data_IF_678760085194
#
_entry.id   IF_678760085194
#
_cell.length_a   1.000
_cell.length_b   1.000
_cell.length_c   1.000
_cell.angle_alpha   90.00
_cell.angle_beta   90.00
_cell.angle_gamma   90.00
#
_symmetry.space_group_name_H-M   'P 1'
#
loop_
_entity.id
_entity.type
_entity.pdbx_description
1 polymer ?
#
# COMPACT_ATOMS: atom_id res chain seq x y z
N UNK A 1 8.87 5.87 -3.40
CA UNK A 1 7.98 5.52 -2.70
C UNK A 1 8.28 6.33 -1.44
N UNK A 2 7.55 6.18 -0.81
CA UNK A 2 7.10 7.75 0.87
C UNK A 2 8.50 6.90 2.08
N UNK A 3 9.49 6.55 1.35
CA UNK A 3 10.04 6.18 2.49
C UNK A 3 10.72 6.65 3.57
N UNK A 4 10.09 7.94 3.96
CA UNK A 4 10.66 8.64 5.22
C UNK A 4 11.70 8.99 4.43
N UNK A 5 12.11 9.58 3.49
CA UNK A 5 13.68 9.76 2.82
C UNK A 5 13.02 10.34 1.10
N UNK A 6 13.51 11.89 1.17
CA UNK A 6 13.32 12.33 -0.10
C UNK A 6 13.71 11.90 -1.28
N UNK A 7 15.38 11.11 -0.90
CA UNK A 7 15.86 10.63 -1.85
C UNK A 7 15.98 9.24 -1.43
N UNK A 8 16.19 8.29 -2.53
CA UNK A 8 16.31 6.70 -2.20
C UNK A 8 17.31 6.61 -3.38
N UNK A 9 18.54 5.69 -2.91
CA UNK A 9 19.42 5.33 -3.96
C UNK A 9 19.36 4.24 -4.52
N UNK A 10 19.00 3.48 -6.04
CA UNK A 10 18.43 2.48 -6.17
C UNK A 10 19.08 1.10 -5.58
N UNK A 11 20.53 1.43 -5.29
CA UNK A 11 20.69 0.09 -4.35
C UNK A 11 19.84 -0.21 -2.92
N UNK A 12 19.42 0.68 -2.61
CA UNK A 12 18.34 0.61 -1.20
C UNK A 12 16.95 0.18 -1.31
N UNK A 13 16.87 0.10 -3.17
CA UNK A 13 15.24 -0.29 -3.54
C UNK A 13 15.29 -1.53 -3.10
N UNK A 14 14.33 -2.41 -2.23
CA UNK A 14 14.12 -3.88 -2.13
C UNK A 14 12.85 -4.87 -3.22
N UNK A 15 13.42 -5.65 -3.26
CA UNK A 15 12.51 -6.13 -3.80
C UNK A 15 10.53 -6.26 -3.50
N UNK A 16 10.83 -6.00 -2.26
CA UNK A 16 9.52 -5.80 -1.83
C UNK A 16 8.72 -3.99 -2.26
N UNK A 17 10.11 -3.53 -2.21
CA UNK A 17 9.55 -2.04 -2.90
C UNK A 17 9.19 -2.01 -4.27
N UNK A 18 10.11 -3.20 -5.25
CA UNK A 18 9.44 -2.95 -6.75
C UNK A 18 8.21 -3.19 -6.40
N UNK A 19 7.75 -4.45 -6.06
CA UNK A 19 6.37 -5.18 -5.96
C UNK A 19 5.69 -4.32 -5.63
N UNK A 20 5.65 -3.85 -4.13
CA UNK A 20 4.55 -2.58 -4.13
C UNK A 20 4.49 -1.57 -5.03
N UNK A 21 5.68 -0.87 -5.30
CA UNK A 21 5.75 0.13 -6.37
C UNK A 21 4.86 -0.32 -7.74
N UNK A 22 5.14 -1.54 -8.15
CA UNK A 22 4.43 -2.26 -9.17
C UNK A 22 2.77 -2.26 -8.95
N UNK A 23 2.30 -2.55 -7.91
CA UNK A 23 1.10 -2.91 -7.29
C UNK A 23 0.17 -1.44 -7.60
N UNK A 24 1.03 -0.30 -7.05
CA UNK A 24 0.43 1.06 -6.73
C UNK A 24 0.38 1.45 -8.23
N UNK A 25 1.68 1.64 -8.75
CA UNK A 25 1.40 2.15 -10.42
C UNK A 25 0.27 1.66 -11.45
N UNK A 26 0.12 0.20 -11.48
CA UNK A 26 -0.83 -0.12 -11.87
C UNK A 26 -2.14 -1.32 -11.16
N UNK A 27 -3.06 -0.61 -10.04
CA UNK A 27 -3.83 -1.14 -9.47
C UNK A 27 -4.31 -2.68 -10.35
N UNK A 28 -4.64 -2.94 -11.61
CA UNK A 28 -5.18 -4.15 -12.19
C UNK A 28 -4.21 -4.98 -12.43
N UNK A 29 -2.62 -4.83 -11.94
CA UNK A 29 -1.61 -5.72 -11.98
C UNK A 29 -1.82 -6.54 -10.56
N UNK A 30 -2.52 -6.43 -9.13
CA UNK A 30 -2.53 -7.17 -7.91
C UNK A 30 -3.09 -8.65 -8.27
N UNK A 31 -4.14 -8.64 -8.89
CA UNK A 31 -4.14 -10.43 -8.93
C UNK A 31 -3.16 -11.53 -9.08
N UNK A 32 -2.27 -10.72 -10.13
CA UNK A 32 -1.01 -11.29 -11.13
C UNK A 32 0.35 -11.32 -9.92
N UNK A 33 0.03 -10.20 -8.78
CA UNK A 33 0.79 -10.36 -7.93
C UNK A 33 0.90 -10.88 -6.76
N UNK A 34 0.03 -12.00 -6.42
CA UNK A 34 -0.51 -12.26 -5.01
C UNK A 34 0.33 -13.41 -4.61
N UNK A 35 0.73 -14.06 -5.89
CA UNK A 35 1.84 -15.09 -5.33
C UNK A 35 2.86 -14.84 -5.05
N UNK A 36 3.50 -13.76 -5.80
CA UNK A 36 4.93 -13.06 -5.32
C UNK A 36 4.70 -12.34 -3.81
N UNK A 37 3.67 -11.82 -3.88
CA UNK A 37 3.67 -10.87 -2.36
C UNK A 37 3.41 -12.20 -1.43
N UNK A 38 2.41 -12.84 -1.32
CA UNK A 38 2.58 -13.87 -0.47
C UNK A 38 3.45 -14.97 -0.15
N UNK A 39 4.49 -15.03 -0.78
CA UNK A 39 6.09 -15.47 -1.07
C UNK A 39 6.88 -14.57 -0.28
N UNK A 40 7.12 -13.06 -0.31
CA UNK A 40 8.16 -12.35 0.16
C UNK A 40 8.03 -12.74 1.57
N UNK A 41 10.00 -13.17 2.24
CA UNK A 41 10.76 -13.28 2.72
C UNK A 41 10.84 -11.74 3.46
N UNK A 42 10.27 -11.33 4.31
CA UNK A 42 10.79 -9.46 4.73
C UNK A 42 10.97 -10.23 5.80
N UNK A 43 12.82 -8.89 5.70
CA UNK A 43 13.27 -8.79 6.73
C UNK A 43 12.86 -8.01 8.05
N UNK A 44 12.15 -7.03 7.51
CA UNK A 44 11.40 -5.74 8.18
C UNK A 44 9.92 -5.76 7.89
N UNK A 45 9.01 -6.53 8.09
CA UNK A 45 7.44 -6.87 8.02
C UNK A 45 6.69 -5.47 9.19
N UNK A 46 7.68 -4.65 9.61
CA UNK A 46 7.13 -3.52 10.00
C UNK A 46 7.19 -2.27 9.67
N UNK A 47 8.35 -2.15 9.35
CA UNK A 47 8.80 -1.25 8.08
C UNK A 47 7.98 -1.22 6.45
N UNK A 48 7.61 -2.32 6.24
CA UNK A 48 6.92 -2.66 4.76
C UNK A 48 5.33 -2.16 5.27
N UNK A 49 5.03 -2.56 6.75
CA UNK A 49 3.54 -2.64 6.88
C UNK A 49 3.06 -1.03 6.90
N UNK A 50 4.87 0.10 7.49
CA UNK A 50 4.37 1.10 6.94
C UNK A 50 4.29 2.12 5.97
N UNK A 51 5.46 1.10 4.50
CA UNK A 51 4.92 1.38 3.40
C UNK A 51 3.91 1.85 3.19
N UNK A 52 3.04 0.59 3.14
CA UNK A 52 1.23 0.42 3.00
C UNK A 52 0.83 1.54 3.73
N UNK A 53 0.65 1.77 4.75
CA UNK A 53 0.65 2.87 5.99
C UNK A 53 0.35 4.56 4.76
N UNK A 54 1.83 4.86 4.54
CA UNK A 54 1.94 6.28 4.11
C UNK A 54 1.46 5.99 2.67
N UNK A 55 1.48 5.23 1.73
CA UNK A 55 0.30 4.67 0.66
C UNK A 55 -1.02 5.25 0.73
N UNK A 56 -1.75 4.57 1.94
CA UNK A 56 -2.90 5.14 1.97
C UNK A 56 -2.89 6.86 2.68
N UNK A 57 -2.18 7.21 3.54
CA UNK A 57 -2.50 8.41 4.11
C UNK A 57 -2.50 9.54 2.70
N UNK A 58 -0.90 9.34 1.91
CA UNK A 58 -0.65 9.81 0.65
C UNK A 58 -2.30 10.11 -0.03
N UNK A 59 -2.64 9.04 -0.72
CA UNK A 59 -4.01 8.63 -1.10
C UNK A 59 -4.72 9.39 -0.80
N UNK A 60 -5.08 9.28 0.62
CA UNK A 60 -6.26 10.60 1.15
C UNK A 60 -6.01 11.62 1.04
N UNK A 61 -4.88 11.77 1.53
CA UNK A 61 -4.67 13.75 1.42
C UNK A 61 -4.23 14.80 -0.13
N UNK A 62 -4.31 13.25 -1.01
CA UNK A 62 -4.36 13.75 -2.37
C UNK A 62 -6.30 13.57 -3.30
N UNK A 63 -6.68 13.00 -2.21
CA UNK A 63 -8.30 12.39 -2.74
C UNK A 63 -8.96 13.48 -4.16
N UNK A 64 -8.87 14.68 -3.29
CA UNK A 64 -9.27 15.78 -4.46
C UNK A 64 -8.57 15.74 -5.55
N UNK A 65 -7.51 15.46 -5.88
CA UNK A 65 -6.69 16.07 -7.35
C UNK A 65 -6.94 14.86 -8.17
N UNK A 66 -7.32 13.49 -7.90
CA UNK A 66 -7.76 12.32 -8.84
C UNK A 66 -8.33 11.58 -8.05
N UNK A 67 -9.72 11.41 -7.40
CA UNK A 67 -10.47 10.62 -6.81
C UNK A 67 -10.89 9.37 -6.85
N UNK A 68 -10.19 8.87 -8.36
CA UNK A 68 -10.50 7.65 -8.73
C UNK A 68 -9.40 7.28 -8.69
N UNK A 69 -8.10 8.13 -8.78
CA UNK A 69 -6.50 7.28 -8.52
C UNK A 69 -5.83 7.04 -7.38
N UNK A 70 -6.51 7.70 -6.70
CA UNK A 70 -6.18 7.92 -5.09
C UNK A 70 -6.92 7.03 -4.57
N UNK A 71 -8.63 6.63 -4.48
CA UNK A 71 -8.78 5.80 -4.17
C UNK A 71 -8.58 4.39 -4.74
N UNK A 72 -8.35 3.95 -5.74
CA UNK A 72 -7.56 3.14 -6.34
C UNK A 72 -6.44 2.94 -5.52
N UNK A 73 -5.63 3.38 -5.58
CA UNK A 73 -4.04 3.44 -4.92
C UNK A 73 -4.29 3.24 -3.40
N UNK A 74 -5.02 3.81 -2.73
CA UNK A 74 -5.14 3.27 -1.24
C UNK A 74 -6.10 2.07 -1.21
N UNK A 75 -7.00 1.64 -2.31
CA UNK A 75 -7.67 0.06 -2.24
C UNK A 75 -6.42 -0.85 -2.09
N UNK A 76 -5.62 -0.56 -2.94
CA UNK A 76 -4.45 -2.08 -3.28
C UNK A 76 -3.99 -2.08 -2.02
N UNK A 77 -3.23 -0.52 -1.59
CA UNK A 77 -2.51 -0.85 -0.21
C UNK A 77 -3.02 -1.35 0.33
N UNK A 78 -4.44 -0.95 1.09
CA UNK A 78 -5.33 -1.96 2.39
C UNK A 78 -5.87 -3.53 2.17
N UNK A 79 -5.73 -4.23 0.66
CA UNK A 79 -5.59 -4.99 0.07
C UNK A 79 -4.52 -5.56 0.47
N UNK A 80 -3.55 -4.94 0.13
CA UNK A 80 -2.44 -5.90 0.44
C UNK A 80 -2.25 -5.73 2.08
N UNK A 81 -2.67 -5.23 2.58
CA UNK A 81 -2.01 -4.89 4.09
C UNK A 81 -2.94 -6.34 4.36
N UNK A 82 -4.39 -6.42 4.56
CA UNK A 82 -5.45 -7.23 5.17
C UNK A 82 -4.58 -8.57 4.82
N UNK A 83 -4.04 -8.79 3.16
CA UNK A 83 -3.21 -10.11 2.92
C UNK A 83 -2.44 -10.85 3.87
N UNK A 84 -1.19 -9.74 4.07
CA UNK A 84 -0.39 -10.06 4.66
C UNK A 84 -0.44 -10.23 6.36
N UNK A 85 -1.44 -9.26 6.23
CA UNK A 85 -1.05 -9.00 7.95
C UNK A 85 -2.63 -9.26 8.81
N UNK A 86 -3.66 -9.63 8.17
CA UNK A 86 -4.26 -10.02 8.48
C UNK A 86 -5.88 -8.36 8.79
N UNK A 87 -5.43 -7.57 9.23
CA UNK A 87 -6.33 -6.25 9.56
C UNK A 87 -5.37 -4.94 8.94
N UNK A 88 -6.36 -3.86 8.70
CA UNK A 88 -5.65 -2.33 9.13
C UNK A 88 -4.94 -1.60 9.88
N UNK A 89 -3.96 -1.12 9.89
CA UNK A 89 -3.43 -0.43 10.82
C UNK A 89 -4.69 0.75 11.21
N UNK A 90 -5.21 1.82 10.12
CA UNK A 90 -6.12 2.67 10.10
C UNK A 90 -7.21 1.93 9.53
N UNK A 91 -8.31 1.55 10.34
CA UNK A 91 -9.90 1.24 10.31
C UNK A 91 -10.67 2.38 10.15
N UNK A 92 -10.76 2.83 8.48
CA UNK A 92 -11.63 4.00 8.80
C UNK A 92 -13.19 3.39 8.88
N UNK A 93 -14.18 3.35 10.07
CA UNK A 93 -14.85 2.61 9.94
C UNK A 93 -15.94 3.97 9.67
N UNK A 94 -16.35 3.32 8.89
CA UNK A 94 -18.31 3.76 8.35
C UNK A 94 -18.59 4.21 9.42
N UNK A 95 -19.10 5.71 9.90
CA UNK A 95 -20.05 5.94 10.76
C UNK A 95 -21.47 5.04 10.75
N UNK A 96 -21.67 4.36 12.42
CA UNK A 96 -22.61 3.51 11.88
C UNK A 96 -23.65 3.86 11.67
N UNK A 97 -24.26 3.22 10.67
CA UNK A 97 -25.70 3.37 9.81
C UNK A 97 -26.46 3.78 10.92
N UNK A 98 -27.25 4.98 10.91
CA UNK A 98 -27.83 5.82 11.18
C UNK A 98 -29.63 4.90 10.52
N UNK A 99 -29.41 4.00 11.41
CA UNK A 99 -30.76 3.49 10.94
C UNK A 99 -32.27 4.26 11.13
#
# INVERSE_FOLDING_TARGET
MLLGKTQVKPEEVTNEILLLAQAIDDPFCLPYLIEELNSLEMEDEEAFRFGLLRIQIDSELRMNEDIQKHQRRRFVAQVIEKMLFGELFIEIKAPPDEI
#
